data_IF_647713291518
#
_entry.id   IF_647713291518
#
_cell.length_a   1.000
_cell.length_b   1.000
_cell.length_c   1.000
_cell.angle_alpha   90.00
_cell.angle_beta   90.00
_cell.angle_gamma   90.00
#
_symmetry.space_group_name_H-M   'P 1'
#
loop_
_entity.id
_entity.type
_entity.pdbx_description
1 polymer ?
#
# COMPACT_ATOMS: atom_id res chain seq x y z
N UNK A 1 -90.91 0.19 25.08
CA UNK A 1 -89.67 0.14 25.55
C UNK A 1 -88.47 -0.04 25.12
N UNK A 2 -87.90 0.36 24.05
CA UNK A 2 -86.61 -0.24 23.55
C UNK A 2 -85.36 0.64 24.60
N UNK A 3 -84.35 -0.47 24.83
CA UNK A 3 -83.30 0.17 25.38
C UNK A 3 -82.17 0.51 24.01
N UNK A 4 -81.88 0.99 23.67
CA UNK A 4 -80.59 1.47 22.50
C UNK A 4 -79.14 1.03 23.17
N UNK A 5 -78.16 0.23 22.51
CA UNK A 5 -77.52 -0.26 22.91
C UNK A 5 -76.34 0.93 22.06
N UNK A 6 -75.50 1.60 22.65
CA UNK A 6 -74.79 2.58 22.23
C UNK A 6 -73.18 1.70 22.08
N UNK A 7 -72.48 0.93 20.69
CA UNK A 7 -71.42 -0.05 20.65
C UNK A 7 -70.73 1.14 20.02
N UNK A 8 -69.61 1.98 20.93
CA UNK A 8 -68.65 2.66 20.68
C UNK A 8 -67.59 1.92 19.79
N UNK A 9 -67.16 2.17 18.84
CA UNK A 9 -66.09 1.11 18.13
C UNK A 9 -64.74 1.98 18.58
N UNK A 10 -64.15 1.71 19.10
CA UNK A 10 -62.86 2.19 19.39
C UNK A 10 -61.81 1.85 17.79
N UNK A 11 -61.86 2.39 16.84
CA UNK A 11 -60.77 2.32 15.68
C UNK A 11 -59.59 2.38 16.11
N UNK A 12 -58.92 1.46 16.80
CA UNK A 12 -57.18 1.60 16.82
C UNK A 12 -56.44 1.48 15.96
N UNK A 13 -55.97 2.98 14.95
CA UNK A 13 -55.68 3.20 13.88
C UNK A 13 -53.79 2.59 14.44
N UNK A 14 -53.04 1.45 14.53
CA UNK A 14 -52.27 1.42 14.39
C UNK A 14 -51.32 1.84 13.43
N UNK A 15 -50.83 2.69 13.30
CA UNK A 15 -49.35 3.88 12.57
C UNK A 15 -48.18 2.57 12.43
N UNK A 16 -47.70 1.95 11.73
CA UNK A 16 -46.65 1.41 11.56
C UNK A 16 -45.65 2.70 11.68
N UNK A 17 -44.75 2.58 12.54
CA UNK A 17 -43.63 3.39 12.84
C UNK A 17 -42.49 2.25 11.68
N UNK A 18 -42.33 2.88 10.77
CA UNK A 18 -41.24 2.21 9.71
C UNK A 18 -40.17 3.35 10.40
N UNK A 19 -39.40 2.48 11.22
CA UNK A 19 -37.94 2.57 11.55
C UNK A 19 -37.08 2.62 10.52
N UNK A 20 -36.86 4.06 9.76
CA UNK A 20 -35.54 4.39 8.74
C UNK A 20 -34.26 4.19 9.46
N UNK A 21 -34.06 2.88 9.63
CA UNK A 21 -32.34 2.60 9.65
C UNK A 21 -31.56 3.61 8.88
N UNK A 22 -31.58 4.81 9.01
CA UNK A 22 -30.65 4.91 8.31
C UNK A 22 -28.98 4.23 8.35
N UNK A 23 -28.92 3.58 7.40
CA UNK A 23 -27.18 3.25 7.50
C UNK A 23 -26.50 3.90 7.11
N UNK A 24 -25.90 4.92 8.05
CA UNK A 24 -24.77 5.87 7.47
C UNK A 24 -23.79 5.12 6.78
N UNK A 25 -23.88 4.91 5.22
CA UNK A 25 -22.38 4.21 4.62
C UNK A 25 -21.45 4.89 5.28
N UNK A 26 -20.01 4.44 6.00
CA UNK A 26 -18.78 5.26 6.30
C UNK A 26 -18.34 5.82 4.90
N UNK A 27 -18.09 6.99 4.40
CA UNK A 27 -17.52 7.01 3.38
C UNK A 27 -15.90 7.01 2.94
N UNK A 28 -15.72 6.15 3.36
CA UNK A 28 -14.27 6.10 4.06
C UNK A 28 -13.97 4.97 2.23
N UNK A 29 -12.88 5.24 1.72
CA UNK A 29 -12.64 4.22 0.68
C UNK A 29 -12.37 2.75 1.15
N UNK A 30 -12.29 1.86 0.06
CA UNK A 30 -11.73 0.24 0.95
C UNK A 30 -9.93 0.92 1.12
N UNK A 31 -9.80 -0.06 2.05
CA UNK A 31 -8.47 -0.15 2.23
C UNK A 31 -7.67 -0.82 1.04
N UNK A 32 -7.67 -1.05 0.12
CA UNK A 32 -6.83 -1.59 -0.60
C UNK A 32 -6.84 -0.86 -2.12
N UNK A 33 -7.73 0.58 -2.00
CA UNK A 33 -7.91 1.31 -3.16
C UNK A 33 -6.92 2.81 -2.80
N UNK A 34 -6.78 2.94 -1.61
CA UNK A 34 -6.01 4.08 -0.89
C UNK A 34 -4.45 4.29 -1.61
N UNK A 35 -3.80 3.34 -2.02
CA UNK A 35 -2.45 3.24 -2.17
C UNK A 35 -2.45 2.37 -3.69
N UNK A 36 -1.76 3.27 -4.15
CA UNK A 36 -1.26 2.70 -6.24
C UNK A 36 -0.11 2.14 -6.31
N UNK A 37 0.53 1.38 -5.60
CA UNK A 37 1.91 0.77 -6.21
C UNK A 37 2.32 0.60 -7.58
N UNK A 38 3.49 0.46 -7.82
CA UNK A 38 4.06 0.19 -9.41
C UNK A 38 5.33 0.00 -9.47
N UNK A 39 6.05 -0.88 -9.44
CA UNK A 39 6.87 -1.56 -9.32
C UNK A 39 7.96 -1.34 -11.10
N UNK A 40 9.18 -1.22 -10.60
CA UNK A 40 10.32 -1.10 -11.78
C UNK A 40 11.38 -1.51 -11.63
N UNK A 41 12.04 -1.89 -13.01
CA UNK A 41 13.46 -1.88 -13.13
C UNK A 41 14.66 -1.11 -13.17
N UNK A 42 15.84 -1.68 -12.58
CA UNK A 42 16.84 -0.42 -12.65
C UNK A 42 17.52 -0.48 -13.94
N UNK A 43 17.91 -1.68 -14.48
CA UNK A 43 18.62 -2.33 -15.45
C UNK A 43 17.52 -2.87 -16.38
N UNK A 44 17.87 -3.38 -17.80
CA UNK A 44 17.23 -3.92 -18.69
C UNK A 44 18.82 -4.11 -20.15
N UNK A 45 18.78 -5.37 -20.18
CA UNK A 45 18.62 -6.80 -19.61
C UNK A 45 19.47 -6.69 -18.18
N UNK A 46 18.30 -7.86 -17.31
CA UNK A 46 19.46 -8.01 -16.02
C UNK A 46 20.47 -9.53 -16.18
N UNK A 47 21.82 -9.08 -16.60
CA UNK A 47 22.51 -10.06 -17.08
C UNK A 47 22.80 -10.82 -15.96
N UNK A 48 23.48 -12.34 -15.67
CA UNK A 48 23.77 -13.05 -14.67
C UNK A 48 25.23 -12.73 -13.83
N UNK A 49 24.75 -13.21 -13.25
CA UNK A 49 26.05 -12.49 -11.80
C UNK A 49 25.69 -10.99 -11.54
N UNK A 50 25.10 -10.54 -12.19
CA UNK A 50 25.02 -8.59 -11.73
C UNK A 50 23.86 -8.52 -10.78
N UNK A 51 24.34 -7.44 -10.32
CA UNK A 51 23.02 -6.66 -9.25
C UNK A 51 22.17 -5.29 -9.66
N UNK A 52 21.32 -5.41 -9.24
CA UNK A 52 20.39 -4.38 -9.65
C UNK A 52 19.44 -4.21 -8.60
N UNK A 53 18.45 -2.97 -9.12
CA UNK A 53 17.18 -2.43 -7.60
C UNK A 53 16.13 -2.87 -8.89
N UNK A 54 15.03 -2.85 -7.85
CA UNK A 54 13.71 -3.17 -8.11
C UNK A 54 13.28 -2.15 -6.76
N UNK A 55 12.23 -1.07 -7.61
CA UNK A 55 11.53 0.43 -6.81
C UNK A 55 10.14 -0.20 -6.84
N UNK A 56 9.40 0.01 -5.97
CA UNK A 56 7.89 0.20 -5.45
C UNK A 56 7.78 1.30 -5.07
N UNK A 57 6.77 2.34 -6.63
CA UNK A 57 6.34 3.45 -6.27
C UNK A 57 5.03 2.90 -5.79
N UNK A 58 4.72 3.61 -4.85
CA UNK A 58 3.55 3.43 -4.10
C UNK A 58 3.02 5.40 -3.84
N UNK A 59 1.99 5.32 -4.84
CA UNK A 59 0.97 6.56 -4.83
C UNK A 59 -0.04 6.75 -3.65
N UNK A 60 0.13 7.36 -2.71
CA UNK A 60 -0.79 7.48 -1.30
C UNK A 60 -1.75 8.33 -1.85
N UNK A 61 -3.10 8.77 -1.56
CA UNK A 61 -4.21 9.16 -1.93
C UNK A 61 -4.62 10.50 -0.58
N UNK A 62 -4.61 11.30 -1.05
CA UNK A 62 -4.63 12.31 -0.63
C UNK A 62 -5.47 12.57 0.60
N UNK A 63 -5.28 13.31 1.45
CA UNK A 63 -6.04 13.22 3.10
C UNK A 63 -5.87 11.22 3.99
N UNK A 64 -4.79 10.64 3.55
CA UNK A 64 -4.48 9.64 3.87
C UNK A 64 -2.70 9.56 4.22
N UNK A 65 -2.32 8.61 5.00
CA UNK A 65 -0.93 8.16 5.13
C UNK A 65 -0.98 6.72 5.36
N UNK A 66 0.44 6.09 5.48
CA UNK A 66 0.37 4.84 6.05
C UNK A 66 1.58 4.75 6.55
N UNK A 67 1.67 3.72 7.53
CA UNK A 67 2.52 3.86 8.69
C UNK A 67 3.64 3.69 8.04
N UNK A 68 5.37 4.55 8.48
CA UNK A 68 6.47 4.40 7.63
C UNK A 68 6.49 2.42 7.78
N UNK A 69 8.00 1.99 7.76
CA UNK A 69 8.35 0.76 7.63
C UNK A 69 9.33 0.91 9.87
N UNK A 70 9.74 1.94 9.84
CA UNK A 70 9.84 2.06 11.16
C UNK A 70 8.58 2.83 12.08
N UNK A 71 7.73 1.52 12.90
CA UNK A 71 6.74 2.51 13.65
C UNK A 71 7.21 2.74 15.08
N UNK A 72 6.78 3.35 15.76
CA UNK A 72 7.01 4.36 17.23
C UNK A 72 5.99 3.61 18.13
N UNK A 73 5.31 2.96 17.44
CA UNK A 73 4.25 2.27 18.51
C UNK A 73 4.11 0.61 18.29
N UNK A 74 4.21 -0.12 18.99
CA UNK A 74 4.12 -1.81 18.53
C UNK A 74 2.21 -2.14 18.16
N UNK A 75 1.64 -1.78 18.29
CA UNK A 75 -0.18 -2.13 17.73
C UNK A 75 0.03 -1.38 16.42
N UNK A 76 0.96 -0.60 15.87
CA UNK A 76 1.04 -0.37 14.30
C UNK A 76 1.31 -1.46 13.81
N UNK A 77 0.71 -0.92 12.29
CA UNK A 77 1.36 -2.17 11.00
C UNK A 77 2.44 -1.54 10.59
N UNK A 78 3.43 -1.69 10.26
CA UNK A 78 4.41 -1.42 9.35
C UNK A 78 4.17 -1.52 8.10
N UNK A 79 4.84 -0.87 6.98
CA UNK A 79 4.66 -0.65 5.56
C UNK A 79 5.87 -1.74 5.29
N UNK A 80 5.79 -2.55 4.31
CA UNK A 80 6.71 -3.10 3.79
C UNK A 80 6.25 -3.91 2.64
N UNK A 81 7.76 -4.50 1.86
CA UNK A 81 7.76 -5.04 1.02
C UNK A 81 8.59 -6.34 1.08
N UNK A 82 7.61 -7.72 0.28
CA UNK A 82 8.51 -8.78 0.35
C UNK A 82 8.49 -9.42 -1.21
N UNK A 83 9.23 -10.07 -1.65
CA UNK A 83 9.55 -10.72 -2.78
C UNK A 83 9.37 -12.15 -2.69
N UNK A 84 8.72 -12.99 -3.40
CA UNK A 84 8.88 -14.46 -3.89
C UNK A 84 9.93 -14.78 -4.77
N UNK A 85 11.14 -15.36 -4.69
CA UNK A 85 11.96 -14.86 -6.00
C UNK A 85 12.37 -16.41 -6.97
N UNK A 86 12.16 -16.18 -7.66
CA UNK A 86 12.56 -17.57 -8.45
C UNK A 86 13.97 -18.35 -8.19
N UNK A 87 14.12 -19.49 -8.45
CA UNK A 87 16.12 -19.93 -7.91
C UNK A 87 16.86 -19.02 -9.00
N UNK A 88 17.88 -18.54 -8.75
CA UNK A 88 19.37 -17.74 -8.95
C UNK A 88 18.80 -16.63 -9.03
N UNK A 89 17.83 -16.06 -8.29
CA UNK A 89 17.68 -14.55 -7.22
C UNK A 89 18.16 -14.27 -5.86
N UNK A 90 18.17 -13.64 -5.68
CA UNK A 90 18.47 -12.88 -3.91
C UNK A 90 18.33 -11.85 -3.95
N UNK A 91 17.46 -11.50 -2.68
CA UNK A 91 17.71 -9.75 -2.40
C UNK A 91 18.77 -9.87 -1.02
N UNK A 92 19.46 -8.70 -1.28
CA UNK A 92 21.00 -8.67 -0.76
C UNK A 92 20.24 -7.34 0.50
N UNK A 93 19.25 -6.27 0.20
CA UNK A 93 18.65 -5.08 1.06
C UNK A 93 17.50 -4.87 0.36
N UNK A 94 16.88 -4.63 1.66
CA UNK A 94 15.66 -3.85 1.14
C UNK A 94 15.49 -1.98 2.02
N UNK A 95 15.60 -1.19 1.11
CA UNK A 95 15.52 0.08 2.02
C UNK A 95 14.27 1.19 1.63
N UNK A 96 13.79 1.48 2.61
CA UNK A 96 13.01 2.21 3.26
C UNK A 96 13.26 3.72 3.15
N UNK A 97 12.75 4.54 2.67
CA UNK A 97 13.24 5.65 3.39
C UNK A 97 12.66 6.16 4.68
N UNK A 98 13.30 7.67 4.57
CA UNK A 98 13.18 7.89 6.17
C UNK A 98 11.30 8.30 6.51
N UNK A 99 10.22 7.92 7.22
CA UNK A 99 8.93 8.98 7.28
C UNK A 99 8.65 9.78 7.89
N UNK A 100 7.98 10.59 7.60
CA UNK A 100 7.73 11.77 8.21
C UNK A 100 6.81 11.79 9.67
N UNK A 101 7.36 12.10 10.77
CA UNK A 101 7.23 11.75 12.28
C UNK A 101 6.25 12.93 13.07
N UNK A 102 4.86 12.92 13.24
CA UNK A 102 3.65 13.79 12.90
C UNK A 102 2.77 13.18 14.30
N UNK A 103 1.96 14.17 14.98
CA UNK A 103 1.00 14.04 15.59
C UNK A 103 -0.22 13.61 14.91
N UNK A 104 -1.16 13.25 15.11
CA UNK A 104 -2.50 13.13 14.64
C UNK A 104 -3.37 12.85 15.58
N UNK A 105 -4.44 13.36 15.73
CA UNK A 105 -5.68 13.36 16.44
C UNK A 105 -6.36 12.64 17.09
N UNK A 106 -6.02 11.10 16.22
CA UNK A 106 -6.53 9.97 16.66
C UNK A 106 -5.89 9.17 17.65
N UNK A 107 -4.33 9.66 17.60
CA UNK A 107 -2.93 9.35 18.62
C UNK A 107 -2.45 9.74 19.29
N UNK A 108 -2.88 9.28 21.04
CA UNK A 108 -2.14 9.85 22.05
C UNK A 108 -0.36 10.29 21.39
N UNK A 109 0.36 9.36 20.74
CA UNK A 109 1.97 9.62 20.50
C UNK A 109 2.18 10.17 19.27
N UNK A 110 3.25 10.20 18.99
CA UNK A 110 3.65 10.65 17.87
C UNK A 110 3.69 9.61 16.85
N UNK A 111 3.38 9.78 15.61
CA UNK A 111 3.32 8.35 14.37
C UNK A 111 4.48 8.76 13.33
N UNK A 112 5.30 7.63 12.83
CA UNK A 112 5.97 7.70 11.81
C UNK A 112 5.52 7.45 10.27
N UNK A 113 5.14 8.13 9.70
CA UNK A 113 4.43 7.84 7.90
C UNK A 113 4.89 8.35 7.52
N UNK A 114 4.06 7.79 5.82
CA UNK A 114 4.78 8.42 4.28
C UNK A 114 3.38 8.71 4.48
N UNK A 115 3.36 9.40 3.44
CA UNK A 115 2.29 10.48 2.83
C UNK A 115 3.05 10.89 1.49
N UNK A 116 2.09 11.37 0.35
CA UNK A 116 2.45 11.43 -1.31
C UNK A 116 2.69 10.38 -1.55
N UNK A 117 3.71 10.90 -2.13
CA UNK A 117 4.62 9.47 -3.86
C UNK A 117 5.94 8.47 -2.25
N UNK A 118 6.16 7.65 -2.21
CA UNK A 118 7.35 6.61 -1.90
C UNK A 118 7.24 5.85 -2.33
N UNK A 119 8.48 5.95 -2.29
CA UNK A 119 9.62 5.07 -3.15
C UNK A 119 10.35 3.84 -1.86
N UNK A 120 10.13 2.30 -1.93
CA UNK A 120 10.44 1.28 -1.73
C UNK A 120 11.58 0.54 -2.46
N UNK A 121 12.70 0.41 -1.99
CA UNK A 121 13.60 -0.46 -3.15
C UNK A 121 14.20 -1.45 -2.56
N UNK A 122 13.71 -2.42 -3.26
CA UNK A 122 15.02 -3.68 -3.12
C UNK A 122 16.77 -3.53 -4.22
N UNK A 123 17.57 -3.88 -3.33
CA UNK A 123 18.60 -4.53 -4.07
C UNK A 123 18.75 -6.10 -4.24
N UNK A 124 18.56 -6.44 -5.41
CA UNK A 124 18.49 -7.94 -5.79
C UNK A 124 19.88 -8.33 -6.72
N UNK A 125 20.79 -9.89 -6.32
CA UNK A 125 21.50 -10.28 -7.38
C UNK A 125 21.14 -11.21 -7.82
N UNK A 126 20.77 -11.22 -9.27
CA UNK A 126 21.02 -12.49 -9.87
C UNK A 126 21.81 -13.26 -9.83
N UNK A 127 22.02 -14.49 -9.84
CA UNK A 127 23.22 -15.37 -9.85
C UNK A 127 23.67 -16.03 -11.14
N UNK A 128 24.72 -16.47 -11.36
CA UNK A 128 25.85 -17.16 -12.81
C UNK A 128 24.37 -18.04 -13.42
N UNK A 129 23.75 -19.10 -12.23
CA UNK A 129 22.69 -20.03 -12.88
C UNK A 129 20.88 -19.76 -12.64
N UNK A 130 21.24 -18.13 -12.67
CA UNK A 130 19.72 -17.73 -13.36
C UNK A 130 19.15 -17.61 -14.46
N UNK A 131 17.54 -18.32 -14.33
CA UNK A 131 17.28 -18.87 -15.70
C UNK A 131 17.04 -17.82 -16.67
N UNK A 132 17.76 -17.93 -18.08
CA UNK A 132 17.57 -17.07 -19.28
C UNK A 132 16.31 -16.65 -19.18
N UNK A 133 15.99 -15.10 -19.71
CA UNK A 133 14.79 -15.08 -20.35
C UNK A 133 13.36 -14.29 -19.65
N UNK A 134 12.26 -14.06 -20.09
CA UNK A 134 11.49 -13.07 -18.90
C UNK A 134 11.01 -13.54 -17.85
N UNK A 135 11.46 -13.20 -16.83
CA UNK A 135 11.13 -13.82 -15.08
C UNK A 135 10.14 -13.05 -14.64
N UNK A 136 8.89 -13.29 -13.98
CA UNK A 136 8.48 -12.28 -13.17
C UNK A 136 8.81 -12.68 -11.40
N UNK A 137 8.94 -10.93 -11.06
CA UNK A 137 9.24 -11.02 -9.46
C UNK A 137 7.77 -10.49 -8.72
N UNK A 138 7.51 -11.78 -8.18
CA UNK A 138 6.04 -11.35 -7.35
C UNK A 138 6.24 -10.32 -5.75
N UNK A 139 5.89 -9.23 -5.96
CA UNK A 139 6.13 -8.61 -4.87
C UNK A 139 4.98 -8.12 -4.38
N UNK A 140 4.92 -8.15 -2.94
CA UNK A 140 3.98 -7.50 -1.89
C UNK A 140 4.22 -6.87 -1.23
N UNK A 141 3.47 -5.52 -1.36
CA UNK A 141 3.26 -4.29 -0.64
C UNK A 141 2.22 -4.31 0.67
N UNK A 142 2.73 -4.72 2.03
CA UNK A 142 1.78 -4.59 3.07
C UNK A 142 2.07 -3.29 3.63
N UNK A 143 0.72 -2.37 3.87
CA UNK A 143 0.40 -1.61 4.84
C UNK A 143 -0.99 -1.73 5.23
N UNK A 144 -0.95 -0.04 6.60
CA UNK A 144 -2.02 -0.05 7.02
C UNK A 144 -2.25 2.10 6.43
N UNK A 145 -3.38 1.98 5.83
CA UNK A 145 -3.55 3.35 5.76
C UNK A 145 -4.48 4.05 7.49
N UNK A 146 -4.47 5.09 6.98
CA UNK A 146 -5.09 5.91 7.87
C UNK A 146 -5.34 7.50 7.70
N UNK A 147 -6.25 8.01 7.75
CA UNK A 147 -6.99 9.60 7.69
C UNK A 147 -6.64 9.77 8.82
N UNK A 148 -6.96 11.11 9.58
CA UNK A 148 -7.35 12.16 10.17
C UNK A 148 -8.29 11.38 11.42
N UNK A 149 -8.82 10.93 11.09
CA UNK A 149 -10.07 9.84 12.17
C UNK A 149 -9.83 8.45 12.50
N UNK A 150 -9.63 7.47 11.23
CA UNK A 150 -9.66 6.56 11.79
C UNK A 150 -8.55 5.80 10.98
N UNK A 151 -7.94 4.36 11.27
CA UNK A 151 -7.27 3.79 10.38
C UNK A 151 -8.03 2.40 9.50
N UNK A 152 -7.84 2.35 8.26
CA UNK A 152 -8.56 1.15 7.85
C UNK A 152 -7.88 0.16 8.06
N UNK A 153 -8.88 -1.21 7.51
CA UNK A 153 -7.97 -3.02 7.54
C UNK A 153 -6.51 -2.54 7.28
N UNK A 154 -5.23 -3.07 8.10
CA UNK A 154 -4.17 -3.59 6.89
C UNK A 154 -4.62 -4.90 5.66
N UNK A 155 -3.87 -4.05 4.30
CA UNK A 155 -3.85 -5.00 2.90
C UNK A 155 -2.54 -5.42 2.64
N UNK A 156 -2.33 -6.14 1.93
CA UNK A 156 -1.69 -6.95 0.40
C UNK A 156 -2.00 -6.57 -0.42
N UNK A 157 -0.96 -5.75 -1.11
CA UNK A 157 -1.07 -5.66 -2.70
C UNK A 157 -0.21 -6.31 -3.90
N UNK A 158 -0.63 -6.96 -4.35
CA UNK A 158 0.69 -7.65 -4.94
C UNK A 158 1.07 -6.44 -6.37
N UNK A 159 2.62 -6.58 -6.42
CA UNK A 159 2.51 -5.40 -7.18
C UNK A 159 3.61 -6.46 -8.37
N UNK A 160 3.18 -7.10 -9.23
CA UNK A 160 4.46 -7.69 -10.39
C UNK A 160 5.29 -6.79 -10.99
N UNK A 161 6.49 -7.70 -10.99
CA UNK A 161 7.07 -6.17 -12.21
C UNK A 161 8.09 -7.94 -13.27
N UNK A 162 8.27 -7.62 -14.23
CA UNK A 162 8.81 -8.43 -15.01
C UNK A 162 10.10 -8.23 -15.31
N UNK A 163 11.46 -8.65 -15.43
CA UNK A 163 12.39 -8.59 -16.24
C UNK A 163 13.30 -9.35 -17.10
N UNK A 164 14.06 -8.88 -18.02
CA UNK A 164 14.64 -9.93 -18.98
C UNK A 164 15.77 -10.40 -18.59
N UNK A 165 16.03 -11.62 -18.11
CA UNK A 165 17.72 -12.15 -17.81
C UNK A 165 18.21 -12.44 -18.85
N UNK A 166 19.77 -12.01 -18.82
CA UNK A 166 20.28 -12.67 -20.12
C UNK A 166 21.77 -12.95 -19.54
N UNK A 167 22.84 -13.09 -20.55
CA UNK A 167 24.02 -13.97 -20.27
C UNK A 167 24.75 -12.87 -20.24
N UNK A 168 25.97 -13.73 -18.94
CA UNK A 168 26.58 -13.10 -18.30
C UNK A 168 27.55 -12.17 -19.23
N UNK A 169 27.91 -11.02 -18.99
CA UNK A 169 28.46 -9.68 -19.53
C UNK A 169 28.02 -9.45 -20.25
N UNK A 170 26.45 -9.43 -20.80
CA UNK A 170 25.23 -8.64 -21.85
C UNK A 170 25.65 -7.30 -21.28
N UNK A 171 25.36 -6.55 -22.23
CA UNK A 171 25.29 -5.10 -21.67
C UNK A 171 24.26 -4.45 -21.24
N UNK A 172 23.33 -4.31 -20.36
CA UNK A 172 22.92 -3.50 -19.93
C UNK A 172 22.62 -2.27 -20.40
N UNK A 173 21.54 -1.45 -19.99
CA UNK A 173 21.05 -0.20 -19.98
C UNK A 173 20.00 0.07 -18.55
N UNK A 174 20.42 1.52 -18.33
CA UNK A 174 19.60 2.02 -17.36
C UNK A 174 18.50 2.16 -18.13
N UNK A 175 17.22 1.51 -17.09
CA UNK A 175 15.69 1.10 -17.59
C UNK A 175 15.22 2.73 -15.73
N UNK A 176 13.79 3.08 -16.66
CA UNK A 176 13.21 3.89 -15.67
C UNK A 176 14.49 4.97 -14.72
N UNK A 177 15.47 5.99 -15.27
CA UNK A 177 16.39 6.48 -14.82
C UNK A 177 16.12 7.57 -13.34
N UNK A 178 14.44 7.61 -14.06
CA UNK A 178 13.79 9.22 -13.54
C UNK A 178 13.66 8.76 -11.44
N UNK A 179 13.25 7.26 -11.63
CA UNK A 179 13.21 6.24 -9.99
C UNK A 179 14.16 6.48 -9.50
N UNK A 180 15.16 5.84 -10.01
CA UNK A 180 16.66 5.01 -9.75
C UNK A 180 17.99 6.71 -9.40
N UNK A 181 17.37 7.55 -10.15
CA UNK A 181 17.88 8.73 -9.44
C UNK A 181 18.71 9.27 -8.18
N UNK A 182 19.69 8.91 -7.54
CA UNK A 182 19.63 9.26 -6.21
C UNK A 182 19.25 11.04 -6.13
N UNK A 183 18.21 11.47 -5.23
CA UNK A 183 17.75 12.79 -4.72
C UNK A 183 19.52 14.07 -5.11
N UNK A 184 19.14 14.71 -5.80
CA UNK A 184 20.00 15.80 -5.96
C UNK A 184 19.90 16.63 -4.64
N UNK A 185 20.67 16.15 -3.56
CA UNK A 185 20.99 17.28 -2.60
C UNK A 185 20.37 18.81 -3.05
N UNK A 186 19.21 19.54 -2.39
CA UNK A 186 19.11 20.82 -2.73
C UNK A 186 20.18 21.33 -1.93
N UNK A 187 20.43 22.34 -3.06
CA UNK A 187 21.29 23.29 -2.31
C UNK A 187 20.83 24.26 -1.67
N UNK A 188 21.31 24.29 -0.49
CA UNK A 188 21.07 24.84 0.56
C UNK A 188 21.21 26.54 -0.12
N UNK A 189 20.12 27.49 0.01
CA UNK A 189 20.17 28.65 -0.55
C UNK A 189 20.90 29.44 1.27
#
# INVERSE_FOLDING_TARGET
MPRENWRLLCSFFLFPFAFCLAQSESNLPRANTVVKPRAYVSIEPVPRGSAFEVAVVAEIQSGFHINANKVLEEYLIPTTVTVELPKGFQVVETVYPPGKVEKFEFSDGLLNVYQGTVTLRLKLRAAEDAALGTTGLPLVLRYQACNDRACLPPVRLNVPVELHVAEAGAKAKPANPEIFRKPTPAKKQ
#
